data_IF_034054419836
#
_entry.id   IF_034054419836
#
_cell.length_a   1.000
_cell.length_b   1.000
_cell.length_c   1.000
_cell.angle_alpha   90.00
_cell.angle_beta   90.00
_cell.angle_gamma   90.00
#
_symmetry.space_group_name_H-M   'P 1'
#
loop_
_entity.id
_entity.type
_entity.pdbx_description
1 polymer ?
#
# COMPACT_ATOMS: atom_id res chain seq x y z
N UNK A 1 31.57 -13.73 -4.57
CA UNK A 1 30.30 -13.99 -4.64
C UNK A 1 29.46 -12.93 -5.47
N UNK A 2 28.67 -12.70 -6.45
CA UNK A 2 28.35 -11.89 -7.06
C UNK A 2 26.79 -12.24 -6.70
N UNK A 3 26.14 -10.88 -6.56
CA UNK A 3 24.53 -10.97 -5.79
C UNK A 3 24.47 -10.61 -7.28
N UNK A 4 23.62 -11.64 -7.99
CA UNK A 4 23.03 -11.68 -8.79
C UNK A 4 21.34 -10.73 -8.85
N UNK A 5 21.54 -9.42 -8.83
CA UNK A 5 20.19 -8.44 -8.88
C UNK A 5 19.43 -9.17 -10.24
N UNK A 6 18.63 -10.25 -9.88
CA UNK A 6 17.21 -10.85 -10.98
C UNK A 6 16.51 -9.73 -11.13
N UNK A 7 16.17 -9.23 -12.12
CA UNK A 7 14.88 -8.45 -11.89
C UNK A 7 13.70 -9.60 -11.07
N UNK A 8 13.14 -8.55 -10.03
CA UNK A 8 13.00 -9.56 -8.71
C UNK A 8 11.08 -9.93 -9.09
N UNK A 9 10.73 -10.09 -10.44
CA UNK A 9 9.57 -10.70 -10.68
C UNK A 9 9.06 -10.89 -12.18
N UNK A 10 8.31 -11.74 -12.88
CA UNK A 10 7.76 -11.41 -14.08
C UNK A 10 6.59 -10.47 -14.27
N UNK A 11 6.82 -9.66 -15.28
CA UNK A 11 5.63 -8.90 -15.89
C UNK A 11 4.09 -9.53 -14.99
N UNK A 12 3.99 -10.90 -15.53
CA UNK A 12 2.94 -11.89 -14.81
C UNK A 12 2.47 -12.20 -13.39
N UNK A 13 3.61 -12.21 -12.94
CA UNK A 13 3.88 -11.85 -11.33
C UNK A 13 3.45 -11.37 -10.45
N UNK A 14 3.89 -9.76 -11.02
CA UNK A 14 3.40 -8.27 -11.05
C UNK A 14 2.38 -8.21 -11.14
N UNK A 15 1.58 -8.74 -12.51
CA UNK A 15 0.18 -8.15 -12.75
C UNK A 15 -1.09 -9.00 -11.79
N UNK A 16 -0.38 -10.35 -11.35
CA UNK A 16 -1.47 -11.28 -10.22
C UNK A 16 -1.12 -10.43 -9.05
N UNK A 17 0.01 -9.97 -8.47
CA UNK A 17 -0.16 -9.41 -7.24
C UNK A 17 -0.92 -8.12 -6.95
N UNK A 18 -0.64 -7.44 -8.05
CA UNK A 18 -1.52 -5.78 -8.13
C UNK A 18 -2.72 -6.05 -8.26
N UNK A 19 -3.36 -7.13 -9.13
CA UNK A 19 -5.02 -7.72 -9.14
C UNK A 19 -5.36 -8.30 -7.67
N UNK A 20 -4.51 -9.05 -6.70
CA UNK A 20 -5.00 -9.63 -5.58
C UNK A 20 -5.29 -8.43 -4.45
N UNK A 21 -4.27 -7.31 -5.07
CA UNK A 21 -3.85 -6.02 -3.90
C UNK A 21 -5.70 -5.01 -4.12
N UNK A 22 -5.83 -5.00 -5.34
CA UNK A 22 -6.58 -4.23 -5.90
C UNK A 22 -7.98 -4.73 -5.54
N UNK A 23 -7.86 -6.59 -5.75
CA UNK A 23 -9.83 -6.64 -5.85
C UNK A 23 -9.69 -7.16 -4.21
N UNK A 24 -9.07 -7.29 -2.66
CA UNK A 24 -9.02 -8.01 -1.99
C UNK A 24 -10.17 -7.08 -1.02
N UNK A 25 -11.45 -7.51 -0.68
CA UNK A 25 -12.13 -7.21 0.08
C UNK A 25 -12.07 -6.32 1.51
N UNK A 26 -10.22 -6.96 2.25
CA UNK A 26 -10.26 -6.12 3.18
C UNK A 26 -9.55 -4.67 2.62
N UNK A 27 -9.50 -3.67 3.32
CA UNK A 27 -8.47 -2.37 3.39
C UNK A 27 -7.25 -2.95 3.43
N UNK A 28 -6.39 -2.52 2.27
CA UNK A 28 -4.95 -2.79 2.57
C UNK A 28 -4.03 -1.64 2.00
N UNK A 29 -3.54 -1.21 3.07
CA UNK A 29 -1.92 -0.28 2.61
C UNK A 29 -1.26 -0.51 3.01
N UNK A 30 -0.02 0.15 1.63
CA UNK A 30 1.32 0.27 1.94
C UNK A 30 2.06 1.09 2.51
N UNK A 31 3.04 1.18 3.90
CA UNK A 31 3.69 2.40 4.15
C UNK A 31 5.26 2.54 4.07
N UNK A 32 5.70 3.71 3.84
CA UNK A 32 7.61 3.46 3.54
C UNK A 32 7.87 3.52 5.12
N UNK A 33 9.14 3.48 5.31
CA UNK A 33 9.82 3.26 6.50
C UNK A 33 9.64 4.72 7.18
N UNK A 34 9.01 5.99 6.57
CA UNK A 34 8.58 6.64 7.41
C UNK A 34 7.45 6.76 8.12
N UNK A 35 6.38 6.06 7.63
CA UNK A 35 5.07 5.69 8.20
C UNK A 35 4.06 6.50 7.05
N UNK A 36 4.41 7.11 6.33
CA UNK A 36 4.27 7.47 4.42
C UNK A 36 3.35 6.53 3.29
N UNK A 37 1.74 7.10 3.44
CA UNK A 37 1.34 6.38 2.54
C UNK A 37 2.15 6.06 1.06
N UNK A 38 2.21 4.77 0.71
CA UNK A 38 3.04 4.72 -0.86
C UNK A 38 1.49 4.22 -1.58
N UNK A 39 0.67 3.24 -1.11
CA UNK A 39 0.02 2.70 -1.92
C UNK A 39 -1.39 2.61 -1.08
N UNK A 40 -2.87 2.22 -1.37
CA UNK A 40 -3.75 1.93 -0.78
C UNK A 40 -4.75 1.11 -1.90
N UNK A 41 -5.41 -0.41 -1.49
CA UNK A 41 -6.29 -0.53 -2.24
C UNK A 41 -8.07 0.11 -2.31
N UNK A 42 -8.91 -0.15 -3.06
CA UNK A 42 -10.08 0.38 -3.23
C UNK A 42 -11.11 0.28 -2.10
N UNK A 43 -10.74 -0.82 -1.21
CA UNK A 43 -11.50 -1.76 -0.25
C UNK A 43 -11.30 -0.51 0.88
N UNK A 44 -9.98 0.12 1.20
CA UNK A 44 -9.25 1.17 2.16
C UNK A 44 -9.79 2.23 1.66
N UNK A 45 -9.71 2.89 0.46
CA UNK A 45 -10.36 3.94 0.14
C UNK A 45 -12.11 4.09 0.49
N UNK A 46 -12.75 2.65 -0.08
CA UNK A 46 -14.23 2.53 0.74
C UNK A 46 -14.26 3.25 2.22
N UNK A 47 -13.46 2.63 3.08
CA UNK A 47 -13.67 2.35 4.53
C UNK A 47 -13.43 4.01 5.05
N UNK A 48 -12.57 4.86 3.86
CA UNK A 48 -11.87 6.12 4.30
C UNK A 48 -12.72 7.43 3.63
N UNK A 49 -13.92 7.85 4.05
CA UNK A 49 -14.57 8.96 3.78
C UNK A 49 -13.38 10.26 3.70
N UNK A 50 -11.89 10.56 3.10
CA UNK A 50 -11.68 11.34 2.91
C UNK A 50 -11.51 12.13 1.16
N UNK A 51 -11.45 12.80 1.53
CA UNK A 51 -10.87 13.30 -0.47
C UNK A 51 -9.70 12.61 -0.61
N UNK A 52 -10.05 11.71 -2.02
CA UNK A 52 -8.79 10.58 -2.09
C UNK A 52 -7.59 11.35 -2.61
N UNK A 53 -7.50 12.57 -2.45
CA UNK A 53 -6.09 13.58 -2.51
C UNK A 53 -5.56 13.81 -1.47
N UNK A 54 -5.47 13.32 -0.36
CA UNK A 54 -5.02 12.71 0.91
C UNK A 54 -4.15 12.07 1.25
N UNK A 55 -4.88 10.98 0.70
CA UNK A 55 -4.16 9.59 1.35
C UNK A 55 -2.84 9.11 0.74
N UNK A 56 -2.96 9.05 -0.20
CA UNK A 56 -1.11 9.02 -0.87
C UNK A 56 -0.68 9.95 -0.51
N UNK A 57 0.87 9.57 0.44
CA UNK A 57 1.79 10.62 0.76
C UNK A 57 1.95 11.57 1.83
N UNK A 58 0.26 11.13 2.56
CA UNK A 58 0.11 11.70 3.98
C UNK A 58 0.79 9.90 5.31
N UNK A 59 0.86 10.92 6.56
CA UNK A 59 1.33 9.93 7.17
C UNK A 59 0.40 8.72 7.71
N UNK A 60 0.81 7.76 8.16
CA UNK A 60 -0.50 6.36 8.34
C UNK A 60 -0.89 7.26 9.98
N UNK A 61 -0.44 7.87 11.00
CA UNK A 61 -1.37 8.50 12.02
C UNK A 61 -2.22 9.65 11.90
N UNK A 62 -2.09 10.27 10.57
CA UNK A 62 -2.84 11.53 10.17
C UNK A 62 -4.12 11.12 9.87
N UNK A 63 -4.13 9.48 9.27
CA UNK A 63 -5.87 8.83 8.84
C UNK A 63 -6.04 8.26 10.06
N UNK A 64 -5.46 7.50 11.02
CA UNK A 64 -5.55 6.59 12.02
C UNK A 64 -4.83 7.12 13.36
N UNK A 65 -5.41 8.27 14.06
CA UNK A 65 -4.70 8.82 15.06
C UNK A 65 -4.35 8.02 16.11
N UNK A 66 -5.06 6.89 16.66
CA UNK A 66 -4.65 5.46 16.94
C UNK A 66 -3.84 4.59 16.88
N UNK A 67 -3.26 5.05 15.89
CA UNK A 67 -2.09 4.09 14.85
C UNK A 67 -0.60 4.28 15.98
N UNK A 68 -0.46 3.24 16.16
CA UNK A 68 1.20 2.95 16.89
C UNK A 68 1.71 2.00 15.93
N UNK A 69 3.00 2.74 15.52
CA UNK A 69 3.92 1.25 14.92
C UNK A 69 4.14 0.34 15.65
N UNK A 70 4.43 -0.96 15.35
CA UNK A 70 4.71 -2.43 15.86
C UNK A 70 5.51 -2.76 15.60
#
# INVERSE_FOLDING_TARGET
>A
MEQSNAPLSSPEETAVLESLFQQAAEGMVLIGPDYTVRKYNPSFAQQYVAPQQEILGAKIDTIFPDWEPV
#
